data_IF_090323146553
#
_entry.id   IF_090323146553
#
_cell.length_a   1.000
_cell.length_b   1.000
_cell.length_c   1.000
_cell.angle_alpha   90.00
_cell.angle_beta   90.00
_cell.angle_gamma   90.00
#
_symmetry.space_group_name_H-M   'P 1'
#
loop_
_entity.id
_entity.type
_entity.pdbx_description
1 polymer ?
#
# COMPACT_ATOMS: atom_id res chain seq x y z
N UNK A 1 12.39 -34.70 -12.14
CA UNK A 1 11.73 -33.44 -12.89
C UNK A 1 10.50 -32.93 -12.41
N UNK A 2 11.33 -31.89 -11.84
CA UNK A 2 10.36 -30.80 -10.67
C UNK A 2 8.65 -30.46 -11.74
N UNK A 3 7.55 -31.28 -10.91
CA UNK A 3 6.46 -30.99 -11.11
C UNK A 3 6.20 -29.36 -11.51
N UNK A 4 6.28 -28.61 -12.54
CA UNK A 4 5.62 -27.46 -12.62
C UNK A 4 4.51 -26.87 -11.57
N UNK A 5 4.26 -26.67 -10.64
CA UNK A 5 3.26 -26.14 -9.40
C UNK A 5 2.33 -25.41 -10.30
N UNK A 6 1.51 -25.94 -10.62
CA UNK A 6 0.19 -25.54 -11.41
C UNK A 6 -0.27 -23.93 -10.58
N UNK A 7 0.39 -22.61 -10.92
CA UNK A 7 0.01 -21.93 -10.39
C UNK A 7 -0.75 -21.47 -11.16
N UNK A 8 -2.68 -20.73 -9.99
CA UNK A 8 -3.67 -20.83 -10.52
C UNK A 8 -3.38 -19.60 -11.46
N UNK A 9 -4.76 -19.53 -12.49
CA UNK A 9 -4.36 -18.15 -13.38
C UNK A 9 -5.19 -17.45 -12.68
N UNK A 10 -3.93 -15.94 -12.72
CA UNK A 10 -4.26 -14.48 -12.71
C UNK A 10 -5.54 -14.21 -12.57
N UNK A 11 -6.35 -14.02 -11.49
CA UNK A 11 -7.62 -13.62 -12.04
C UNK A 11 -7.64 -11.83 -12.33
N UNK A 12 -8.57 -11.39 -12.24
CA UNK A 12 -8.55 -9.80 -12.14
C UNK A 12 -8.85 -9.43 -10.43
N UNK A 13 -9.51 -9.98 -10.04
CA UNK A 13 -10.02 -9.58 -8.63
C UNK A 13 -8.29 -9.95 -7.85
N UNK A 14 -7.54 -10.58 -8.02
CA UNK A 14 -6.27 -11.02 -7.50
C UNK A 14 -5.40 -10.21 -7.98
N UNK A 15 -5.34 -9.44 -9.28
CA UNK A 15 -4.46 -8.21 -9.55
C UNK A 15 -4.95 -7.01 -9.15
N UNK A 16 -6.18 -6.54 -9.09
CA UNK A 16 -6.40 -5.87 -8.54
C UNK A 16 -6.23 -5.35 -6.87
N UNK A 17 -6.51 -6.90 -6.28
CA UNK A 17 -5.69 -6.79 -4.79
C UNK A 17 -4.51 -6.32 -4.60
N UNK A 18 -3.49 -6.82 -5.21
CA UNK A 18 -2.53 -7.04 -5.12
C UNK A 18 -1.39 -5.48 -6.05
N UNK A 19 -2.27 -4.67 -6.61
CA UNK A 19 -2.39 -3.36 -7.35
C UNK A 19 -2.59 -2.52 -6.09
N UNK A 20 -3.63 -2.48 -5.18
CA UNK A 20 -3.99 -2.02 -4.39
C UNK A 20 -3.48 -1.58 -2.98
N UNK A 21 -2.40 -3.15 -2.79
CA UNK A 21 -1.72 -3.41 -1.69
C UNK A 21 -0.76 -2.51 -2.17
N UNK A 22 0.47 -2.23 -3.22
CA UNK A 22 1.16 -1.47 -3.96
C UNK A 22 0.99 -0.40 -3.65
N UNK A 23 0.10 0.01 -3.97
CA UNK A 23 -0.71 1.82 -3.62
C UNK A 23 -0.92 2.40 -2.23
N UNK A 24 -0.86 0.88 -1.41
CA UNK A 24 -1.04 1.51 -0.24
C UNK A 24 0.42 1.37 0.54
N UNK A 25 1.48 0.88 0.15
CA UNK A 25 2.52 0.78 0.59
C UNK A 25 3.39 2.40 -0.04
N UNK A 26 2.64 2.37 -1.15
CA UNK A 26 3.18 4.11 -1.49
C UNK A 26 3.00 5.36 -0.65
N UNK A 27 1.10 4.65 -0.06
CA UNK A 27 1.01 6.02 1.06
C UNK A 27 1.62 5.83 2.10
N UNK A 28 1.97 4.89 2.40
CA UNK A 28 2.94 4.69 3.52
C UNK A 28 4.15 5.44 3.83
N UNK A 29 4.75 5.30 2.52
CA UNK A 29 5.92 5.69 2.50
C UNK A 29 5.58 7.60 2.42
N UNK A 30 4.64 7.96 1.98
CA UNK A 30 4.03 9.46 2.01
C UNK A 30 4.45 10.03 3.39
N UNK A 31 3.01 9.33 3.87
CA UNK A 31 3.09 9.69 5.67
C UNK A 31 4.22 9.53 6.58
N UNK A 32 4.91 8.57 6.27
CA UNK A 32 6.28 8.19 7.28
C UNK A 32 6.96 9.30 7.25
N UNK A 33 7.32 9.18 5.67
CA UNK A 33 8.45 10.87 5.24
C UNK A 33 7.80 12.18 6.27
N UNK A 34 6.36 12.31 6.01
CA UNK A 34 5.91 13.44 6.64
C UNK A 34 6.42 13.52 8.32
N UNK A 35 5.59 12.59 8.80
CA UNK A 35 6.31 11.86 10.11
C UNK A 35 7.67 12.14 10.55
N UNK A 36 8.17 12.00 9.53
CA UNK A 36 10.38 12.16 9.94
C UNK A 36 10.59 13.81 9.51
N UNK A 37 10.27 14.40 8.38
CA UNK A 37 10.28 15.68 8.64
C UNK A 37 9.64 16.46 9.88
N UNK A 38 8.11 16.10 10.58
CA UNK A 38 7.78 16.87 11.93
C UNK A 38 8.87 16.13 12.67
N UNK A 39 9.05 15.27 12.73
CA UNK A 39 10.08 14.81 14.18
C UNK A 39 10.85 15.43 14.35
N UNK A 40 11.86 15.23 13.38
CA UNK A 40 13.05 16.58 13.19
C UNK A 40 12.69 17.68 13.58
N UNK A 41 12.08 18.87 13.14
CA UNK A 41 11.47 19.66 13.40
C UNK A 41 11.11 20.07 14.69
N UNK A 42 10.91 19.33 15.21
CA UNK A 42 9.99 18.39 17.19
C UNK A 42 11.37 18.74 17.76
N UNK A 43 12.60 18.61 17.09
CA UNK A 43 13.79 17.97 17.98
C UNK A 43 13.80 16.17 18.38
N UNK A 44 13.03 15.47 17.86
CA UNK A 44 13.21 14.19 17.96
C UNK A 44 14.21 13.44 17.46
N UNK A 45 14.93 12.80 18.02
CA UNK A 45 15.95 12.02 17.55
C UNK A 45 15.29 10.66 17.09
N UNK A 46 14.29 10.40 16.85
CA UNK A 46 13.43 9.51 16.28
C UNK A 46 13.69 9.15 15.19
N UNK A 47 13.67 8.40 14.11
CA UNK A 47 13.07 8.49 13.09
C UNK A 47 12.69 7.47 12.70
N UNK A 48 11.74 7.23 11.95
CA UNK A 48 10.47 6.09 11.43
C UNK A 48 11.16 5.54 10.20
N UNK A 49 11.26 4.50 9.75
CA UNK A 49 11.74 3.30 8.82
C UNK A 49 10.49 3.94 7.46
N UNK A 50 11.02 3.37 6.60
CA UNK A 50 9.50 3.16 5.54
C UNK A 50 9.44 4.38 4.79
N UNK A 51 10.21 5.66 4.92
CA UNK A 51 10.26 7.02 4.58
C UNK A 51 11.38 7.14 2.90
N UNK A 52 10.64 8.40 2.46
CA UNK A 52 11.68 8.69 1.22
C UNK A 52 13.20 9.58 2.04
N UNK A 53 14.27 9.17 1.19
CA UNK A 53 15.68 9.59 2.34
C UNK A 53 15.60 11.83 1.75
N UNK A 54 15.18 11.54 0.31
CA UNK A 54 15.58 12.53 -0.10
C UNK A 54 14.72 14.10 0.45
N UNK A 55 13.24 13.94 0.58
CA UNK A 55 12.32 15.04 1.92
C UNK A 55 13.05 15.26 2.71
N UNK A 56 13.13 14.15 3.96
CA UNK A 56 14.47 14.16 5.07
C UNK A 56 15.31 14.95 4.98
N UNK A 57 16.37 14.61 4.16
CA UNK A 57 17.84 15.24 4.25
C UNK A 57 17.43 16.63 3.37
N UNK A 58 16.65 17.26 2.80
CA UNK A 58 16.67 18.19 2.12
C UNK A 58 16.28 19.17 3.46
N UNK A 59 15.24 18.69 4.50
CA UNK A 59 15.21 20.09 5.66
C UNK A 59 16.23 19.94 6.51
N UNK A 60 17.22 18.31 6.89
CA UNK A 60 18.41 18.55 7.13
C UNK A 60 18.98 19.27 6.88
N UNK A 61 19.96 19.24 5.62
CA UNK A 61 20.33 20.11 5.13
C UNK A 61 20.37 21.75 5.09
N UNK A 62 19.01 21.78 4.66
CA UNK A 62 19.06 23.57 4.95
C UNK A 62 18.77 23.70 6.55
N UNK A 63 17.91 23.05 7.22
CA UNK A 63 18.73 23.31 8.80
C UNK A 63 19.99 23.60 8.84
N UNK A 64 21.14 22.30 8.52
CA UNK A 64 22.38 22.99 9.09
C UNK A 64 23.14 23.99 8.04
N UNK A 65 22.40 23.85 6.88
CA UNK A 65 23.18 25.03 6.21
C UNK A 65 22.65 26.84 6.79
N UNK A 66 21.51 26.76 7.34
CA UNK A 66 20.83 27.80 8.49
C UNK A 66 21.42 28.61 9.21
N UNK A 67 22.15 27.33 9.72
CA UNK A 67 22.90 27.12 11.39
C UNK A 67 23.88 27.46 11.03
N UNK A 68 24.95 26.88 10.06
CA UNK A 68 26.28 27.49 10.20
C UNK A 68 26.63 28.50 9.21
N UNK A 69 25.48 29.04 8.17
CA UNK A 69 25.90 30.74 8.17
C UNK A 69 24.78 31.67 8.50
N UNK A 70 24.12 31.18 9.27
CA UNK A 70 22.97 32.33 10.03
C UNK A 70 22.47 32.90 9.02
N UNK A 71 21.90 32.27 7.75
CA UNK A 71 20.76 32.43 6.57
C UNK A 71 19.71 31.60 6.68
N UNK A 72 18.51 31.85 7.64
CA UNK A 72 17.40 30.89 7.42
C UNK A 72 16.81 30.81 6.47
N UNK A 73 17.23 31.43 5.17
CA UNK A 73 16.42 31.07 3.80
C UNK A 73 16.77 29.44 3.51
N UNK A 74 17.63 28.74 4.28
CA UNK A 74 18.16 27.25 3.49
C UNK A 74 17.19 26.54 4.20
N UNK A 75 16.82 26.58 5.03
CA UNK A 75 16.01 25.57 6.05
C UNK A 75 14.49 26.33 5.19
N UNK A 76 14.26 27.23 4.58
CA UNK A 76 13.06 27.39 4.01
C UNK A 76 13.04 26.80 2.51
N UNK A 77 14.31 26.63 1.93
CA UNK A 77 14.58 26.13 0.86
C UNK A 77 14.36 24.72 0.85
N UNK A 78 14.70 24.26 2.04
CA UNK A 78 15.03 22.16 2.48
C UNK A 78 13.75 21.99 2.67
N UNK A 79 12.69 22.86 3.24
CA UNK A 79 11.37 22.32 3.31
C UNK A 79 10.40 22.46 2.52
N UNK A 80 10.71 23.89 1.31
CA UNK A 80 9.73 23.77 -0.22
C UNK A 80 10.17 22.51 -0.86
N UNK A 81 11.55 22.34 -0.78
CA UNK A 81 11.88 21.15 -1.81
C UNK A 81 11.56 19.56 -1.04
N UNK A 82 11.70 19.49 -0.20
CA UNK A 82 10.32 18.46 0.60
C UNK A 82 9.08 18.46 0.52
N UNK A 83 8.78 19.58 0.44
CA UNK A 83 7.15 19.40 0.41
C UNK A 83 6.91 18.94 -1.38
N UNK A 84 7.94 19.80 -2.49
CA UNK A 84 7.29 19.56 -3.57
C UNK A 84 7.55 18.27 -4.01
N UNK A 85 8.75 17.27 -3.50
CA UNK A 85 8.92 15.76 -3.55
C UNK A 85 7.63 15.18 -3.28
N UNK A 86 7.22 15.35 -1.86
CA UNK A 86 6.53 14.65 -1.45
C UNK A 86 5.23 15.25 -1.68
N UNK A 87 4.63 16.07 -2.44
CA UNK A 87 3.45 16.33 -3.73
C UNK A 87 3.47 16.02 -4.47
N UNK A 88 4.81 15.74 -4.81
CA UNK A 88 5.20 14.78 -6.72
C UNK A 88 4.38 13.18 -6.16
N UNK A 89 5.23 12.44 -5.09
CA UNK A 89 4.65 11.10 -4.52
C UNK A 89 3.07 11.03 -4.47
N UNK A 90 2.27 12.34 -3.45
CA UNK A 90 1.15 12.25 -3.34
C UNK A 90 0.19 12.53 -4.71
N UNK A 91 0.68 13.30 -5.53
CA UNK A 91 0.36 13.05 -7.07
C UNK A 91 0.41 12.08 -7.66
N UNK A 92 1.24 10.79 -7.82
CA UNK A 92 1.75 9.55 -8.51
C UNK A 92 0.70 8.98 -8.07
N UNK A 93 0.82 9.04 -6.10
CA UNK A 93 -0.53 7.61 -5.69
C UNK A 93 -1.84 8.08 -6.04
N UNK A 94 -2.72 9.24 -6.17
CA UNK A 94 -3.52 9.83 -6.20
C UNK A 94 -3.86 9.27 -7.61
N UNK A 95 -3.28 9.95 -8.85
CA UNK A 95 -3.50 9.47 -10.17
C UNK A 95 -3.30 8.14 -10.35
N UNK A 96 -2.51 7.15 -9.98
CA UNK A 96 -1.94 5.67 -9.87
C UNK A 96 -3.38 4.93 -9.61
N UNK A 97 -4.73 5.46 -9.08
CA UNK A 97 -6.06 5.19 -9.04
C UNK A 97 -6.62 4.63 -10.42
N UNK A 98 -6.44 6.07 -11.49
CA UNK A 98 -6.93 6.51 -12.44
C UNK A 98 -6.60 5.73 -13.87
N UNK A 99 -4.74 5.06 -13.54
CA UNK A 99 -3.69 5.69 -14.59
C UNK A 99 -2.39 4.24 -14.11
N UNK A 100 -2.04 3.33 -14.41
CA UNK A 100 -1.29 2.58 -13.76
C UNK A 100 0.05 3.23 -14.44
N UNK A 101 0.09 3.72 -15.00
CA UNK A 101 1.46 4.72 -15.49
C UNK A 101 1.93 5.41 -14.31
N UNK A 102 0.85 6.41 -13.92
CA UNK A 102 1.73 6.93 -12.92
C UNK A 102 2.58 6.21 -11.50
N UNK A 103 2.20 4.35 -11.57
CA UNK A 103 3.17 3.69 -10.63
C UNK A 103 4.27 4.10 -11.07
N UNK A 104 4.70 3.49 -12.13
CA UNK A 104 6.08 3.64 -13.16
C UNK A 104 7.08 5.08 -12.60
N UNK A 105 5.96 6.16 -12.86
CA UNK A 105 6.30 7.16 -12.27
C UNK A 105 6.61 7.63 -10.68
N UNK A 106 6.13 7.14 -9.58
CA UNK A 106 6.21 6.98 -8.47
C UNK A 106 7.42 6.37 -8.40
N UNK A 107 7.53 4.43 -8.69
CA UNK A 107 8.80 3.86 -9.17
C UNK A 107 10.24 4.96 -9.24
N UNK A 108 10.16 5.54 -10.23
CA UNK A 108 11.30 5.77 -11.11
C UNK A 108 11.86 7.22 -9.66
N UNK A 109 10.53 7.98 -9.20
CA UNK A 109 10.99 8.61 -7.94
C UNK A 109 11.45 8.19 -6.94
N UNK A 110 11.29 6.73 -6.78
CA UNK A 110 11.71 6.15 -5.36
C UNK A 110 12.68 5.30 -5.38
N UNK A 111 13.62 4.74 -6.79
CA UNK A 111 14.65 4.52 -7.72
C UNK A 111 15.42 5.16 -6.62
N UNK A 112 15.41 6.41 -7.66
CA UNK A 112 16.21 7.88 -7.43
C UNK A 112 16.37 8.32 -6.10
N UNK A 113 15.42 7.85 -5.07
CA UNK A 113 15.69 8.10 -3.75
C UNK A 113 16.51 7.51 -2.91
N UNK A 114 16.29 5.85 -3.51
CA UNK A 114 17.21 4.72 -3.23
C UNK A 114 18.58 5.14 -3.58
N UNK A 115 18.68 6.01 -4.54
CA UNK A 115 20.36 6.24 -4.96
C UNK A 115 20.74 6.88 -4.09
N UNK A 116 20.01 8.08 -3.78
CA UNK A 116 20.51 9.16 -2.88
C UNK A 116 20.58 8.43 -1.20
N UNK A 117 19.88 7.76 -1.09
CA UNK A 117 20.23 7.05 -0.01
C UNK A 117 21.39 6.49 0.26
N UNK A 118 21.92 5.59 -0.64
CA UNK A 118 22.87 4.77 -0.74
C UNK A 118 24.10 5.66 -1.36
N UNK A 119 24.37 6.31 -1.88
CA UNK A 119 25.22 7.67 -1.91
C UNK A 119 25.43 8.42 -0.53
N UNK A 120 24.61 8.53 0.43
CA UNK A 120 24.74 9.27 1.67
C UNK A 120 25.60 8.60 2.48
N UNK A 121 25.37 6.89 2.27
CA UNK A 121 25.67 6.10 3.46
C UNK A 121 27.62 5.87 2.40
N UNK A 122 27.63 5.52 1.69
CA UNK A 122 28.93 5.96 1.04
C UNK A 122 29.90 7.04 1.24
N UNK A 123 29.02 8.01 1.36
CA UNK A 123 29.85 9.17 1.46
C UNK A 123 30.22 9.49 3.23
N UNK A 124 29.00 9.19 3.96
CA UNK A 124 29.13 8.85 5.42
C UNK A 124 30.06 8.07 5.94
N UNK A 125 30.59 7.16 5.26
CA UNK A 125 31.04 5.23 5.68
C UNK A 125 30.46 5.17 6.40
N UNK A 126 29.09 4.92 6.78
CA UNK A 126 28.29 4.05 8.03
C UNK A 126 27.48 3.34 7.31
N UNK A 127 27.77 2.36 7.82
CA UNK A 127 27.07 0.92 7.78
C UNK A 127 26.13 0.86 8.54
N UNK A 128 25.66 1.76 9.36
CA UNK A 128 24.35 1.67 10.40
C UNK A 128 23.04 1.45 9.49
N UNK A 129 23.16 2.38 8.18
CA UNK A 129 22.15 2.32 7.43
C UNK A 129 21.48 1.15 6.94
N UNK A 130 21.89 -0.28 6.83
CA UNK A 130 21.90 -1.35 6.04
C UNK A 130 20.08 -1.74 6.22
N UNK A 131 19.75 -1.61 6.92
CA UNK A 131 18.03 -1.75 7.82
C UNK A 131 17.55 -0.87 6.92
N UNK A 132 17.71 0.50 6.85
CA UNK A 132 17.21 1.90 6.10
C UNK A 132 17.41 1.25 4.48
N UNK A 133 18.14 0.82 3.89
CA UNK A 133 18.75 -0.05 2.39
C UNK A 133 17.66 -1.01 2.29
N UNK A 134 17.56 -1.83 3.37
CA UNK A 134 16.58 -3.20 3.15
C UNK A 134 15.52 -3.09 2.78
N UNK A 135 15.19 -2.22 3.99
CA UNK A 135 13.27 -1.57 3.55
C UNK A 135 13.32 -0.66 2.64
N UNK A 136 14.05 0.30 2.01
CA UNK A 136 14.12 0.70 0.65
C UNK A 136 13.73 -0.55 -0.50
N UNK A 137 14.70 -1.38 -0.51
CA UNK A 137 14.56 -2.65 -1.22
C UNK A 137 13.04 -3.63 -1.26
N UNK A 138 12.33 -3.33 -0.23
CA UNK A 138 11.26 -3.68 -0.02
C UNK A 138 10.00 -3.11 -0.14
N UNK A 139 10.22 -1.70 -0.26
CA UNK A 139 9.40 -0.71 -0.65
C UNK A 139 9.53 -0.81 -2.25
N UNK A 140 11.01 -0.71 -2.91
CA UNK A 140 10.98 -1.34 -4.40
C UNK A 140 10.48 -2.15 -4.83
N UNK A 141 10.48 -3.23 -3.96
CA UNK A 141 9.85 -4.95 -4.85
C UNK A 141 8.11 -4.34 -4.50
N UNK A 142 7.57 -3.75 -3.89
CA UNK A 142 5.94 -3.21 -4.01
C UNK A 142 5.67 -2.25 -5.58
N UNK A 143 6.52 -1.31 -5.58
CA UNK A 143 6.19 -0.65 -6.31
C UNK A 143 6.51 -1.56 -7.85
N UNK A 144 7.93 -2.06 -8.06
CA UNK A 144 7.33 -3.20 -9.20
C UNK A 144 6.38 -3.97 -9.11
N UNK A 145 5.64 -4.55 -8.00
CA UNK A 145 4.74 -5.43 -8.36
C UNK A 145 3.76 -4.80 -8.78
N UNK A 146 3.67 -3.07 -8.48
CA UNK A 146 2.27 -2.57 -8.50
C UNK A 146 2.34 -2.36 -10.26
N UNK A 147 3.89 -1.94 -10.51
CA UNK A 147 3.65 -1.56 -11.88
C UNK A 147 3.16 -2.80 -12.48
N UNK A 148 3.67 -4.02 -12.32
CA UNK A 148 3.31 -5.62 -13.31
C UNK A 148 1.75 -5.70 -13.01
N UNK A 149 0.97 -5.70 -11.83
CA UNK A 149 -0.25 -6.05 -11.64
C UNK A 149 -1.17 -4.31 -12.46
N UNK A 150 -0.80 -3.29 -12.56
CA UNK A 150 -1.60 -2.14 -13.54
C UNK A 150 -1.50 -2.66 -14.82
N UNK A 151 -0.44 -3.17 -15.26
CA UNK A 151 0.14 -3.33 -16.15
C UNK A 151 -1.30 -4.82 -16.65
N UNK A 152 -0.78 -5.85 -15.99
CA UNK A 152 -1.95 -6.47 -16.40
C UNK A 152 -3.48 -6.66 -15.92
N UNK A 153 -3.67 -5.69 -15.14
CA UNK A 153 -5.05 -5.03 -15.07
C UNK A 153 -5.90 -4.35 -16.68
N UNK A 154 -5.01 -3.95 -17.65
CA UNK A 154 -5.31 -3.67 -19.28
C UNK A 154 -5.67 -4.61 -19.66
N UNK A 155 -5.43 -5.84 -19.45
CA UNK A 155 -5.05 -7.35 -20.38
C UNK A 155 -6.12 -8.03 -19.81
N UNK A 156 -6.81 -8.00 -18.46
CA UNK A 156 -7.33 -9.35 -18.11
C UNK A 156 -8.86 -8.91 -18.00
N UNK A 157 -9.32 -10.19 -18.85
CA UNK A 157 -10.87 -9.75 -19.18
C UNK A 157 -11.92 -9.55 -17.45
N UNK A 158 -12.77 -8.89 -17.48
CA UNK A 158 -13.68 -8.64 -16.44
C UNK A 158 -14.13 -10.16 -15.83
N UNK A 159 -13.90 -10.24 -14.75
CA UNK A 159 -14.23 -11.05 -13.68
C UNK A 159 -15.76 -11.53 -14.17
N UNK A 160 -16.33 -13.03 -14.01
CA UNK A 160 -17.72 -12.88 -14.31
C UNK A 160 -18.32 -12.45 -13.22
N UNK A 161 -19.44 -11.47 -13.47
CA UNK A 161 -20.85 -11.04 -12.98
C UNK A 161 -21.09 -12.33 -11.65
N UNK A 162 -20.80 -12.30 -10.74
CA UNK A 162 -21.82 -13.49 -9.94
C UNK A 162 -23.26 -13.60 -10.12
N UNK A 163 -23.36 -14.86 -10.77
CA UNK A 163 -25.13 -14.92 -10.97
C UNK A 163 -25.74 -14.21 -9.81
N UNK A 164 -26.78 -13.14 -10.25
CA UNK A 164 -27.21 -13.05 -9.34
C UNK A 164 -28.36 -14.18 -9.21
N UNK A 165 -27.85 -14.66 -7.29
CA UNK A 165 -28.72 -15.61 -7.12
C UNK A 165 -30.36 -15.32 -7.38
N UNK A 166 -30.95 -16.48 -8.22
CA UNK A 166 -32.12 -16.16 -8.85
C UNK A 166 -32.66 -16.29 -7.81
N UNK A 167 -34.04 -15.40 -7.44
CA UNK A 167 -34.63 -15.87 -6.01
C UNK A 167 -34.92 -17.63 -5.82
N UNK A 168 -34.39 -17.69 -4.81
CA UNK A 168 -35.05 -19.35 -5.15
C UNK A 168 -36.77 -19.35 -4.52
N UNK A 169 -37.31 -19.30 -5.61
CA UNK A 169 -39.12 -20.08 -5.80
C UNK A 169 -39.15 -20.76 -4.57
N UNK A 170 -39.91 -19.76 -3.59
CA UNK A 170 -40.17 -20.53 -2.38
C UNK A 170 -41.27 -21.66 -2.55
N UNK A 171 -41.05 -23.02 -2.97
CA UNK A 171 -41.75 -23.87 -3.31
C UNK A 171 -43.20 -23.47 -1.98
N UNK A 172 -44.49 -23.86 -2.65
CA UNK A 172 -45.09 -23.71 -1.81
C UNK A 172 -45.26 -24.91 -1.05
N UNK A 173 -45.29 -24.57 0.17
CA UNK A 173 -45.45 -25.67 1.78
C UNK A 173 -46.93 -26.23 1.26
N UNK A 174 -46.84 -27.31 0.61
CA UNK A 174 -48.01 -28.45 0.65
C UNK A 174 -48.87 -28.55 1.87
N UNK A 175 -50.02 -27.93 2.70
CA UNK A 175 -50.72 -28.35 3.99
C UNK A 175 -50.63 -29.49 3.98
N UNK A 176 -49.88 -30.40 4.77
CA UNK A 176 -50.40 -31.47 4.76
C UNK A 176 -51.31 -31.57 5.95
N UNK A 177 -52.90 -32.21 5.47
CA UNK A 177 -53.69 -32.25 6.27
C UNK A 177 -53.32 -33.46 7.80
N UNK A 178 -53.84 -32.29 8.96
CA UNK A 178 -53.36 -32.88 10.19
C UNK A 178 -54.67 -34.05 10.48
N UNK A 179 -54.30 -35.43 10.85
CA UNK A 179 -54.91 -36.55 11.00
C UNK A 179 -55.21 -36.33 12.38
N UNK A 180 -56.67 -36.40 12.98
CA UNK A 180 -57.71 -36.20 13.88
C UNK A 180 -57.32 -37.44 14.60
N UNK A 181 -56.17 -37.74 15.52
CA UNK A 181 -56.04 -38.92 16.59
C UNK A 181 -57.36 -38.70 17.52
N UNK A 182 -58.03 -39.75 17.19
CA UNK A 182 -59.31 -40.21 17.95
C UNK A 182 -58.63 -40.33 20.09
N UNK A 183 -59.00 -39.70 20.48
CA UNK A 183 -59.08 -40.13 22.32
C UNK A 183 -59.62 -41.89 23.06
N UNK A 184 -58.71 -42.34 23.34
CA UNK A 184 -59.12 -43.03 23.64
C UNK A 184 -58.68 -43.30 25.79
N UNK A 185 -59.91 -42.64 26.41
CA UNK A 185 -59.67 -42.91 27.66
C UNK A 185 -60.20 -44.20 28.12
N UNK A 186 -58.76 -44.89 29.00
CA UNK A 186 -58.96 -45.94 29.70
C UNK A 186 -58.56 -45.68 30.85
N UNK A 187 -59.32 -45.63 31.98
CA UNK A 187 -59.30 -46.08 33.22
C UNK A 187 -59.03 -47.34 33.57
N UNK A 188 -58.00 -47.14 34.83
CA UNK A 188 -57.98 -48.72 35.66
C UNK A 188 -57.46 -47.80 37.13
N UNK A 189 -58.22 -47.80 37.86
CA UNK A 189 -58.14 -48.01 39.69
C UNK A 189 -57.24 -49.35 39.47
N UNK A 190 -56.17 -49.11 40.76
CA UNK A 190 -55.99 -50.16 41.86
C UNK A 190 -54.81 -49.54 42.62
#
# INVERSE_FOLDING_TARGET
>A
MLNKTQRAPLTRALATKNYTVARHNLLLVIILSAVNIVLYLAGSDTMMLFSATVPYYSVVFGWLYSDAFGIPAYLVIGLCAAFVILALYFVCWLLSKKNGGWMIAALVLFALDTVALIALYIIASDVSGILDALIHAWVLYYLIMGVYYGNKLKTLPEDPVPAEETPVEEVPVEEVPAEESATTDEEITD
#
